data_IF_578986668521
#
_entry.id   IF_578986668521
#
_cell.length_a   1.000
_cell.length_b   1.000
_cell.length_c   1.000
_cell.angle_alpha   90.00
_cell.angle_beta   90.00
_cell.angle_gamma   90.00
#
_symmetry.space_group_name_H-M   'P 1'
#
loop_
_entity.id
_entity.type
_entity.pdbx_description
1 polymer ?
#
# COMPACT_ATOMS: atom_id res chain seq x y z
N UNK A 1 -14.85 8.26 -16.35
CA UNK A 1 -14.33 7.05 -15.46
C UNK A 1 -12.79 6.79 -16.14
N UNK A 2 -11.94 7.88 -15.59
CA UNK A 2 -10.66 8.27 -15.78
C UNK A 2 -9.41 8.03 -15.28
N UNK A 3 -8.38 6.58 -15.75
CA UNK A 3 -7.52 6.11 -15.12
C UNK A 3 -6.49 6.11 -14.20
N UNK A 4 -7.68 6.31 -12.98
CA UNK A 4 -6.97 6.88 -11.53
C UNK A 4 -6.64 4.98 -10.79
N UNK A 5 -6.84 4.52 -11.57
CA UNK A 5 -6.72 3.37 -10.19
C UNK A 5 -5.72 2.19 -11.64
N UNK A 6 -4.44 1.69 -11.35
CA UNK A 6 -3.72 0.73 -11.79
C UNK A 6 -3.90 -0.55 -11.46
N UNK A 7 -4.48 -1.26 -11.98
CA UNK A 7 -4.65 -2.74 -11.71
C UNK A 7 -2.95 -3.22 -11.11
N UNK A 8 -2.66 -3.53 -10.24
CA UNK A 8 -1.10 -4.17 -9.66
C UNK A 8 -1.09 -5.87 -9.34
N UNK A 9 -1.88 -6.18 -8.89
CA UNK A 9 -1.96 -7.56 -8.10
C UNK A 9 -3.30 -7.89 -7.55
N UNK A 10 -3.72 -9.14 -7.22
CA UNK A 10 -4.72 -9.96 -6.24
C UNK A 10 -3.66 -11.23 -5.26
N UNK A 11 -4.11 -10.99 -4.29
CA UNK A 11 -3.43 -11.79 -3.35
C UNK A 11 -4.41 -11.98 -2.69
N UNK A 12 -4.54 -13.21 -1.69
CA UNK A 12 -5.82 -13.80 -0.67
C UNK A 12 -5.02 -13.09 0.76
N UNK A 13 -5.94 -12.81 2.17
CA UNK A 13 -5.37 -12.62 2.95
C UNK A 13 -5.33 -13.50 4.13
N UNK A 14 -3.73 -13.48 4.05
CA UNK A 14 -3.33 -14.56 4.94
C UNK A 14 -3.83 -14.77 6.37
N UNK A 15 -4.01 -16.53 6.92
CA UNK A 15 -4.18 -16.72 8.21
C UNK A 15 -3.92 -15.31 9.11
N UNK A 16 -2.63 -14.71 9.24
CA UNK A 16 -2.53 -13.59 10.38
C UNK A 16 -2.29 -12.74 9.67
N UNK A 17 -3.32 -12.14 9.30
CA UNK A 17 -3.45 -11.49 8.66
C UNK A 17 -2.63 -10.10 7.54
N UNK A 18 -2.12 -10.74 6.99
CA UNK A 18 -1.10 -10.36 5.95
C UNK A 18 -1.99 -10.57 4.90
N UNK A 19 -1.31 -9.15 3.75
CA UNK A 19 -1.40 -9.11 2.50
C UNK A 19 0.17 -9.35 1.77
N UNK A 20 0.13 -9.84 0.94
CA UNK A 20 1.43 -9.56 0.44
C UNK A 20 1.16 -8.03 -0.95
N UNK A 21 2.13 -7.29 -0.66
CA UNK A 21 2.44 -6.26 -1.70
C UNK A 21 3.12 -6.39 -3.10
N UNK A 22 2.29 -6.19 -4.00
CA UNK A 22 3.06 -6.13 -5.59
C UNK A 22 4.48 -5.77 -5.55
N UNK A 23 5.80 -6.24 -6.03
CA UNK A 23 6.87 -5.69 -6.46
C UNK A 23 6.99 -4.60 -6.93
N UNK A 24 6.15 -4.04 -7.70
CA UNK A 24 5.74 -2.97 -8.49
C UNK A 24 5.74 -1.51 -7.88
N UNK A 25 5.30 -1.87 -6.40
CA UNK A 25 5.28 -0.76 -6.03
C UNK A 25 6.07 -0.13 -5.20
N UNK A 26 7.16 -0.27 -5.04
CA UNK A 26 8.90 0.31 -5.28
C UNK A 26 9.10 0.92 -6.19
N UNK A 27 8.98 0.82 -7.42
CA UNK A 27 9.04 1.93 -8.40
C UNK A 27 8.02 2.91 -8.54
N UNK A 28 6.80 2.51 -8.50
CA UNK A 28 6.35 3.49 -8.51
C UNK A 28 5.60 4.25 -7.62
N UNK A 29 6.23 3.95 -6.12
CA UNK A 29 6.36 4.79 -4.90
C UNK A 29 7.05 5.57 -4.75
N UNK A 30 8.04 5.05 -5.35
CA UNK A 30 9.79 5.02 -4.79
C UNK A 30 10.14 5.23 -3.01
N UNK A 31 9.97 3.49 -2.74
CA UNK A 31 10.07 3.41 -1.46
C UNK A 31 10.99 2.10 -1.11
N UNK A 32 11.11 2.01 -0.19
CA UNK A 32 11.94 0.60 0.38
C UNK A 32 11.40 -0.24 1.34
N UNK A 33 11.87 -1.28 0.74
CA UNK A 33 11.65 -2.75 1.59
C UNK A 33 12.17 -2.52 2.95
N UNK A 34 11.31 -2.97 3.92
CA UNK A 34 11.68 -3.08 5.54
C UNK A 34 12.16 -2.03 5.89
N UNK A 35 12.32 -0.36 5.26
CA UNK A 35 12.17 1.00 5.91
C UNK A 35 11.11 1.71 5.59
N UNK A 36 10.38 1.93 4.40
CA UNK A 36 9.21 2.36 4.26
C UNK A 36 7.86 2.29 5.16
N UNK A 37 7.41 3.21 5.78
CA UNK A 37 5.92 3.26 6.77
C UNK A 37 5.03 3.39 6.26
N UNK A 38 3.99 2.68 6.01
CA UNK A 38 2.23 2.87 6.02
C UNK A 38 1.43 3.09 6.68
N UNK A 39 0.89 4.03 6.48
CA UNK A 39 -0.28 4.28 7.44
C UNK A 39 -1.36 3.49 6.55
N UNK A 40 -2.57 3.07 7.41
CA UNK A 40 -3.54 1.96 6.81
C UNK A 40 -4.73 2.73 7.10
N UNK A 41 -5.60 3.31 6.32
CA UNK A 41 -6.66 3.77 6.23
C UNK A 41 -7.93 2.64 5.85
N UNK A 42 -9.58 3.09 6.61
CA UNK A 42 -10.17 2.64 5.79
C UNK A 42 -11.59 3.63 5.18
N UNK A 43 -11.40 3.50 4.10
CA UNK A 43 -12.56 4.23 3.56
C UNK A 43 -13.56 3.71 3.76
N UNK A 44 -14.49 3.94 4.50
CA UNK A 44 -16.10 3.65 4.47
C UNK A 44 -17.12 3.69 3.46
N UNK A 45 -16.67 4.51 2.50
CA UNK A 45 -17.49 4.90 1.08
C UNK A 45 -17.38 3.51 -0.03
N UNK A 46 -16.09 3.86 0.03
CA UNK A 46 -15.74 2.60 -0.49
C UNK A 46 -15.33 1.16 -0.46
N UNK A 47 -15.53 1.31 0.99
CA UNK A 47 -15.12 -0.22 1.34
C UNK A 47 -13.92 -0.72 0.83
N UNK A 48 -12.83 0.18 0.99
CA UNK A 48 -11.16 -0.35 0.69
C UNK A 48 -10.61 0.22 1.85
N UNK A 49 -9.21 -0.47 2.08
CA UNK A 49 -8.37 0.13 2.82
C UNK A 49 -7.56 0.80 1.64
N UNK A 50 -7.16 1.84 2.26
CA UNK A 50 -5.85 2.85 1.66
C UNK A 50 -4.46 3.15 2.20
N UNK A 51 -3.63 2.55 1.72
CA UNK A 51 -2.08 2.59 2.22
C UNK A 51 -1.32 3.79 2.01
N UNK A 52 -0.95 4.32 2.88
CA UNK A 52 -0.62 5.81 2.62
C UNK A 52 1.20 5.64 3.10
N UNK A 53 2.03 6.27 1.92
CA UNK A 53 3.60 6.20 2.52
C UNK A 53 3.64 7.36 3.79
N UNK A 54 4.04 6.69 4.58
CA UNK A 54 4.51 7.94 5.90
C UNK A 54 5.39 8.27 5.84
N UNK A 55 4.89 10.28 5.59
CA UNK A 55 6.19 10.90 4.94
C UNK A 55 6.91 11.49 6.14
N UNK A 56 6.93 11.12 7.50
CA UNK A 56 7.70 11.34 8.66
C UNK A 56 8.46 10.33 8.56
N UNK A 57 9.60 11.00 7.59
CA UNK A 57 11.19 10.79 7.38
C UNK A 57 11.71 9.66 8.75
N UNK A 58 12.24 8.75 8.38
CA UNK A 58 13.30 7.98 9.67
C UNK A 58 14.38 9.15 10.02
N UNK A 59 14.04 10.26 10.50
CA UNK A 59 15.21 11.37 11.09
C UNK A 59 15.62 10.51 12.07
N UNK A 60 16.60 9.56 11.64
CA UNK A 60 17.50 9.59 12.98
C UNK A 60 18.44 8.41 11.94
#
# INVERSE_FOLDING_TARGET
MTEEFIYLDTYVLQQDMRIRLPKTILSNLNIEKGKTKFDIYLDSNSKCLVLKVNGKESTK
#
